data_IF_379811754401
#
_entry.id   IF_379811754401
#
_cell.length_a   1.000
_cell.length_b   1.000
_cell.length_c   1.000
_cell.angle_alpha   90.00
_cell.angle_beta   90.00
_cell.angle_gamma   90.00
#
_symmetry.space_group_name_H-M   'P 1'
#
loop_
_entity.id
_entity.type
_entity.pdbx_description
1 polymer ?
#
# COMPACT_ATOMS: atom_id res chain seq x y z
N UNK A 1 26.26 -0.55 63.38
CA UNK A 1 26.20 -1.00 62.72
C UNK A 1 25.58 -0.44 61.30
N UNK A 2 26.00 0.44 60.44
CA UNK A 2 25.30 1.24 59.01
C UNK A 2 24.33 0.34 58.59
N UNK A 3 22.74 0.38 58.57
CA UNK A 3 21.94 0.01 57.49
C UNK A 3 22.56 0.24 56.05
N UNK A 4 22.71 -0.73 55.49
CA UNK A 4 22.63 -0.25 53.93
C UNK A 4 21.35 0.32 53.09
N UNK A 5 21.77 1.24 52.22
CA UNK A 5 20.88 1.87 51.38
C UNK A 5 19.29 1.11 50.54
N UNK A 6 18.48 1.20 51.43
CA UNK A 6 16.85 0.17 50.77
C UNK A 6 16.78 0.67 49.78
N UNK A 7 16.64 0.04 48.80
CA UNK A 7 16.42 -0.03 47.18
C UNK A 7 14.88 0.04 47.26
N UNK A 8 14.09 1.28 45.70
CA UNK A 8 13.15 1.59 45.94
C UNK A 8 11.80 0.46 46.09
N UNK A 9 12.50 -0.69 45.19
CA UNK A 9 11.49 -1.55 45.44
C UNK A 9 11.38 -2.22 46.90
N UNK A 10 12.47 -2.57 47.36
CA UNK A 10 12.59 -3.12 48.81
C UNK A 10 11.45 -2.47 49.41
N UNK A 11 11.92 -1.01 49.72
CA UNK A 11 10.92 -0.22 50.76
C UNK A 11 9.63 -0.19 50.03
N UNK A 12 8.83 -0.41 48.95
CA UNK A 12 7.50 -0.74 48.65
C UNK A 12 7.17 -2.33 49.29
N UNK A 13 8.20 -3.35 49.38
CA UNK A 13 7.82 -4.83 50.16
C UNK A 13 7.54 -4.75 51.34
N UNK A 14 8.42 -3.35 51.84
CA UNK A 14 8.16 -3.60 53.42
C UNK A 14 7.34 -3.15 53.98
N UNK A 15 6.94 -2.09 53.10
CA UNK A 15 5.41 -0.84 53.26
C UNK A 15 4.08 -2.11 53.14
N UNK A 16 4.58 -2.52 52.20
CA UNK A 16 3.05 -3.54 52.18
C UNK A 16 3.33 -4.86 53.20
N UNK A 17 4.57 -5.20 53.54
CA UNK A 17 4.57 -6.00 54.56
C UNK A 17 3.70 -5.68 56.34
N UNK A 18 4.14 -4.41 56.03
CA UNK A 18 3.34 -3.39 57.46
C UNK A 18 2.18 -3.66 57.32
N UNK A 19 1.77 -3.30 56.38
CA UNK A 19 -0.06 -3.32 55.66
C UNK A 19 -0.62 -4.78 56.16
N UNK A 20 0.11 -5.66 55.87
CA UNK A 20 -0.34 -7.46 55.67
C UNK A 20 0.07 -7.56 57.43
N UNK A 21 0.93 -7.50 58.04
CA UNK A 21 1.60 -7.69 59.29
C UNK A 21 -0.16 -7.10 60.42
N UNK A 22 -0.10 -5.97 60.28
CA UNK A 22 -0.69 -4.85 61.11
C UNK A 22 -2.72 -5.47 60.59
N UNK A 23 -2.46 -5.55 59.53
CA UNK A 23 -4.10 -5.72 59.17
C UNK A 23 -5.39 -4.48 59.55
N UNK A 24 -4.57 -3.52 59.53
CA UNK A 24 -5.47 -2.19 60.23
C UNK A 24 -4.96 -0.93 58.98
N UNK A 25 -6.39 -0.18 59.40
CA UNK A 25 -6.31 1.28 58.93
C UNK A 25 -5.02 2.16 59.37
N UNK A 26 -4.38 2.68 58.37
CA UNK A 26 -3.56 3.73 58.84
C UNK A 26 -3.86 5.14 58.28
N UNK A 27 -3.54 6.45 59.12
CA UNK A 27 -3.42 7.61 58.89
C UNK A 27 -2.32 7.99 57.97
N UNK A 28 -1.71 8.95 57.19
CA UNK A 28 -0.35 9.09 56.60
C UNK A 28 0.96 9.55 57.66
N UNK A 29 0.00 10.27 58.76
CA UNK A 29 0.66 10.63 60.08
C UNK A 29 1.26 9.63 60.91
N UNK A 30 0.48 8.59 61.28
CA UNK A 30 0.41 7.34 61.87
C UNK A 30 2.21 6.76 60.92
N UNK A 31 1.40 6.00 59.63
CA UNK A 31 2.55 5.40 59.02
C UNK A 31 3.88 6.18 58.79
N UNK A 32 4.31 7.81 59.17
CA UNK A 32 5.03 8.63 59.10
C UNK A 32 6.01 8.08 60.35
N UNK A 33 5.26 7.55 61.62
CA UNK A 33 6.19 7.30 62.41
C UNK A 33 6.37 5.13 62.79
N UNK A 34 5.53 4.62 61.96
CA UNK A 34 5.32 2.96 62.25
C UNK A 34 6.24 2.45 61.48
N UNK A 35 6.33 3.30 60.03
CA UNK A 35 7.32 2.64 58.71
C UNK A 35 8.82 3.04 59.36
N UNK A 36 9.27 4.28 59.51
CA UNK A 36 10.75 3.70 59.93
C UNK A 36 10.84 3.37 60.92
N UNK A 37 10.00 3.14 62.50
CA UNK A 37 10.10 2.33 63.66
C UNK A 37 10.62 1.08 63.32
N UNK A 38 9.34 0.03 62.95
CA UNK A 38 9.21 -1.10 62.27
C UNK A 38 9.90 -1.43 61.26
N UNK A 39 10.25 -0.91 60.39
CA UNK A 39 10.35 -1.42 58.84
C UNK A 39 11.62 -0.84 58.55
N UNK A 40 12.26 0.08 59.05
CA UNK A 40 13.66 1.11 58.98
C UNK A 40 13.08 1.95 57.57
N UNK A 41 11.81 2.09 57.29
CA UNK A 41 11.86 3.34 55.92
C UNK A 41 12.21 4.69 55.88
N UNK A 42 13.03 5.60 55.27
CA UNK A 42 13.68 6.97 55.60
C UNK A 42 12.51 7.33 56.05
N UNK A 43 12.22 8.49 57.29
CA UNK A 43 10.84 9.39 56.88
C UNK A 43 10.32 9.89 55.94
N UNK A 44 11.29 10.63 55.54
CA UNK A 44 10.96 11.89 54.20
C UNK A 44 10.70 10.65 52.87
N UNK A 45 10.94 9.19 52.55
CA UNK A 45 10.52 8.37 51.88
C UNK A 45 9.35 7.92 51.96
N UNK A 46 8.65 7.85 53.47
CA UNK A 46 6.99 7.54 53.37
C UNK A 46 6.23 7.92 52.42
N UNK A 47 5.79 9.27 52.55
CA UNK A 47 5.15 9.60 51.02
C UNK A 47 4.86 9.18 50.05
N UNK A 48 6.45 8.86 49.16
CA UNK A 48 6.78 8.89 48.02
C UNK A 48 6.35 7.32 47.78
N UNK A 49 6.59 6.23 48.68
CA UNK A 49 6.47 4.62 48.60
C UNK A 49 5.19 4.89 48.35
N UNK A 50 3.92 5.33 49.66
CA UNK A 50 2.70 4.86 50.05
C UNK A 50 1.94 5.46 48.15
N UNK A 51 2.20 6.91 48.64
CA UNK A 51 1.66 6.79 46.48
C UNK A 51 2.23 5.62 45.59
N UNK A 52 3.13 5.73 45.37
CA UNK A 52 3.70 5.30 44.75
C UNK A 52 2.67 3.36 44.84
N UNK A 53 2.42 3.25 45.95
CA UNK A 53 1.75 1.66 46.15
C UNK A 53 0.36 1.90 45.80
N UNK A 54 -0.29 2.95 45.90
CA UNK A 54 -1.50 3.33 45.92
C UNK A 54 -1.52 3.65 44.60
N UNK A 55 -0.83 4.17 43.14
CA UNK A 55 -0.96 3.99 41.94
C UNK A 55 -0.82 2.89 41.40
N UNK A 56 0.18 2.07 42.31
CA UNK A 56 -0.21 0.63 41.75
C UNK A 56 -1.33 -0.46 42.20
N UNK A 57 -2.19 0.03 42.88
CA UNK A 57 -3.47 -0.52 43.17
C UNK A 57 -3.16 -1.87 44.37
N UNK A 58 -2.24 -1.53 45.11
CA UNK A 58 -1.39 -2.65 46.42
C UNK A 58 -1.75 -2.11 47.19
N UNK A 59 -2.14 -0.63 47.25
CA UNK A 59 -3.11 -0.43 48.89
C UNK A 59 -3.94 0.46 48.41
N UNK A 60 -5.48 0.51 49.35
CA UNK A 60 -6.21 1.41 49.29
C UNK A 60 -5.72 2.39 50.07
N UNK A 61 -6.39 3.25 49.10
CA UNK A 61 -7.07 4.58 50.21
C UNK A 61 -8.57 5.15 50.18
N UNK A 62 -8.96 5.66 50.83
CA UNK A 62 -10.40 6.24 50.58
C UNK A 62 -10.37 7.66 51.70
N UNK A 63 -11.24 8.28 51.79
CA UNK A 63 -11.28 9.82 52.21
C UNK A 63 -12.61 9.65 53.18
N UNK A 64 -12.30 9.60 54.38
CA UNK A 64 -14.00 9.64 55.82
C UNK A 64 -13.58 11.28 55.94
N UNK A 65 -14.59 11.44 55.87
CA UNK A 65 -14.69 13.23 56.49
C UNK A 65 -13.27 13.95 56.11
N UNK A 66 -12.45 14.49 57.04
CA UNK A 66 -11.49 15.22 56.98
C UNK A 66 -10.37 14.64 56.60
N UNK A 67 -10.20 13.14 56.92
CA UNK A 67 -8.83 12.04 56.90
C UNK A 67 -9.07 11.27 55.83
N UNK A 68 -7.81 10.59 55.31
CA UNK A 68 -7.62 9.96 54.41
C UNK A 68 -6.75 8.73 55.20
N UNK A 69 -7.26 7.43 54.42
CA UNK A 69 -6.94 6.37 55.30
C UNK A 69 -6.51 5.54 54.27
N UNK A 70 -5.25 4.65 54.47
CA UNK A 70 -4.81 3.83 53.88
C UNK A 70 -5.24 2.14 54.69
N UNK A 71 -5.00 1.07 53.72
CA UNK A 71 -5.17 0.06 54.33
C UNK A 71 -4.32 -1.25 53.02
N UNK A 72 -4.55 -2.40 53.46
CA UNK A 72 -4.35 -3.35 52.33
C UNK A 72 -4.24 -4.50 53.19
N UNK A 73 -5.07 -5.25 52.43
CA UNK A 73 -4.97 -6.80 52.88
C UNK A 73 -4.42 -8.11 51.62
N UNK A 74 -4.16 -9.21 52.56
CA UNK A 74 -3.64 -10.12 51.61
C UNK A 74 -4.63 -10.61 50.86
N UNK A 75 -6.13 -10.86 51.24
CA UNK A 75 -6.67 -11.44 50.41
C UNK A 75 -7.18 -10.51 48.93
N UNK A 76 -7.28 -9.50 48.91
CA UNK A 76 -7.17 -8.55 48.29
C UNK A 76 -6.14 -8.22 46.79
N UNK A 77 -5.11 -8.87 47.14
CA UNK A 77 -3.98 -9.75 46.10
C UNK A 77 -4.49 -11.01 45.35
N UNK A 78 -4.95 -11.78 46.12
CA UNK A 78 -5.55 -12.98 46.57
C UNK A 78 -6.86 -12.85 45.13
N UNK A 79 -7.48 -12.43 45.65
CA UNK A 79 -8.90 -11.82 44.76
C UNK A 79 -8.56 -11.02 42.96
N UNK A 80 -7.65 -10.41 43.29
CA UNK A 80 -7.22 -9.67 41.79
C UNK A 80 -6.61 -10.49 41.12
N UNK A 81 -5.44 -11.46 41.50
CA UNK A 81 -4.86 -12.39 40.80
C UNK A 81 -5.80 -13.54 39.99
N UNK A 82 -6.59 -13.84 40.88
CA UNK A 82 -7.78 -15.43 40.99
C UNK A 82 -8.39 -14.45 39.46
N UNK A 83 -8.82 -13.23 39.54
CA UNK A 83 -9.74 -12.37 38.31
C UNK A 83 -9.34 -12.36 37.74
N UNK A 84 -7.53 -11.88 37.00
CA UNK A 84 -7.22 -11.85 36.52
C UNK A 84 -6.82 -13.13 35.34
N UNK A 85 -6.67 -14.13 36.20
CA UNK A 85 -6.35 -15.48 35.75
C UNK A 85 -7.51 -15.76 35.37
N UNK A 86 -9.02 -15.60 35.87
CA UNK A 86 -10.61 -16.32 34.96
C UNK A 86 -10.68 -15.48 34.18
N UNK A 87 -10.06 -14.34 33.80
CA UNK A 87 -10.13 -13.32 32.21
C UNK A 87 -9.39 -13.81 31.24
N UNK A 88 -8.19 -14.09 31.43
CA UNK A 88 -6.80 -14.61 30.49
C UNK A 88 -7.54 -16.21 30.30
N UNK A 89 -8.19 -16.75 31.37
CA UNK A 89 -8.28 -18.20 30.78
C UNK A 89 -9.84 -17.99 29.89
N UNK A 90 -10.69 -17.16 29.92
CA UNK A 90 -11.84 -17.03 29.41
C UNK A 90 -11.07 -16.74 27.25
N UNK A 91 -10.05 -15.33 27.80
CA UNK A 91 -9.48 -15.03 26.63
C UNK A 91 -8.80 -16.01 25.29
N UNK A 92 -8.27 -17.40 26.01
CA UNK A 92 -7.64 -18.42 25.49
C UNK A 92 -8.57 -18.94 25.11
N UNK A 93 -9.34 -19.28 26.00
CA UNK A 93 -10.83 -20.03 25.35
C UNK A 93 -11.88 -19.92 24.10
N UNK A 94 -11.55 -18.47 24.11
CA UNK A 94 -12.67 -17.36 22.77
C UNK A 94 -11.46 -17.91 21.40
N UNK A 95 -10.13 -17.45 21.90
CA UNK A 95 -9.25 -17.66 21.13
C UNK A 95 -8.82 -19.09 20.18
N UNK A 96 -8.95 -19.94 20.67
CA UNK A 96 -8.95 -21.13 20.83
C UNK A 96 -10.21 -21.75 19.92
N UNK A 97 -10.86 -20.77 20.25
CA UNK A 97 -12.39 -21.18 19.65
C UNK A 97 -12.05 -20.37 18.26
N UNK A 98 -11.70 -19.45 17.81
CA UNK A 98 -11.43 -18.35 16.84
C UNK A 98 -10.58 -19.67 15.59
N UNK A 99 -9.69 -20.11 16.64
CA UNK A 99 -8.76 -20.78 15.51
C UNK A 99 -9.55 -21.78 15.25
N UNK A 100 -10.03 -22.95 15.75
CA UNK A 100 -10.65 -23.87 15.12
C UNK A 100 -11.65 -24.33 13.92
N UNK A 101 -12.36 -22.42 14.73
CA UNK A 101 -13.37 -22.27 13.48
C UNK A 101 -13.03 -21.49 12.16
N UNK A 102 -11.99 -20.96 12.23
CA UNK A 102 -11.07 -20.63 10.71
C UNK A 102 -9.95 -21.56 10.37
N UNK A 103 -9.60 -22.75 11.07
CA UNK A 103 -8.75 -24.19 10.52
C UNK A 103 -10.12 -24.87 9.48
N UNK A 104 -11.81 -25.11 10.13
CA UNK A 104 -12.53 -25.55 9.60
C UNK A 104 -13.00 -24.87 8.40
N UNK A 105 -12.95 -23.40 8.36
CA UNK A 105 -13.16 -22.52 7.19
C UNK A 105 -12.20 -22.61 6.02
N UNK A 106 -10.98 -23.42 6.49
CA UNK A 106 -9.71 -23.16 5.68
C UNK A 106 -9.83 -24.43 4.90
N UNK A 107 -10.13 -25.60 5.58
CA UNK A 107 -10.03 -26.92 5.16
C UNK A 107 -11.31 -27.08 4.27
N UNK A 108 -12.46 -26.74 4.67
CA UNK A 108 -13.38 -26.71 3.75
C UNK A 108 -13.48 -26.10 2.41
N UNK A 109 -12.60 -24.96 2.57
CA UNK A 109 -12.27 -24.10 1.21
C UNK A 109 -10.98 -25.11 0.27
N UNK A 110 -10.26 -25.53 1.11
CA UNK A 110 -9.34 -26.42 0.64
C UNK A 110 -9.96 -27.51 -0.12
N UNK A 111 -11.13 -28.37 0.18
CA UNK A 111 -11.36 -29.67 -0.35
C UNK A 111 -11.82 -29.77 -1.65
N UNK A 112 -12.29 -28.47 -2.63
CA UNK A 112 -12.27 -28.14 -3.97
C UNK A 112 -10.79 -28.71 -4.53
N UNK A 113 -10.31 -30.08 -4.02
CA UNK A 113 -8.95 -30.30 -5.11
C UNK A 113 -8.37 -30.39 -6.80
N UNK A 114 -10.20 -30.77 -6.70
CA UNK A 114 -10.02 -30.74 -8.46
C UNK A 114 -10.44 -29.22 -9.15
N UNK A 115 -10.71 -27.94 -8.38
CA UNK A 115 -10.84 -26.97 -8.74
C UNK A 115 -9.17 -25.94 -8.83
N UNK A 116 -8.42 -26.27 -7.89
CA UNK A 116 -6.62 -26.11 -8.05
C UNK A 116 -6.15 -26.06 -9.40
N UNK A 117 -6.18 -27.49 -9.42
CA UNK A 117 -5.38 -28.55 -11.07
C UNK A 117 -6.24 -27.49 -12.25
N UNK A 118 -7.65 -27.47 -12.05
CA UNK A 118 -8.58 -26.86 -13.68
C UNK A 118 -7.60 -25.43 -13.32
N UNK A 119 -8.14 -24.53 -12.10
CA UNK A 119 -7.53 -23.54 -12.06
C UNK A 119 -6.27 -22.80 -12.13
N UNK A 120 -4.94 -23.97 -12.21
CA UNK A 120 -4.23 -23.62 -12.68
C UNK A 120 -4.03 -23.92 -14.25
N UNK A 121 -4.50 -24.85 -14.50
CA UNK A 121 -4.14 -24.77 -16.25
C UNK A 121 -5.08 -23.60 -16.70
N UNK A 122 -5.77 -22.98 -16.24
CA UNK A 122 -7.01 -22.35 -16.62
C UNK A 122 -6.10 -20.67 -16.75
N UNK A 123 -4.90 -20.64 -15.40
CA UNK A 123 -4.10 -19.47 -15.27
C UNK A 123 -2.77 -19.18 -16.33
N UNK A 124 -2.27 -20.43 -16.50
CA UNK A 124 -1.70 -20.94 -17.08
C UNK A 124 -1.75 -20.37 -19.00
N UNK A 125 -3.04 -21.14 -19.07
CA UNK A 125 -3.64 -20.78 -20.40
C UNK A 125 -4.05 -19.30 -20.74
N UNK A 126 -4.62 -18.74 -19.63
CA UNK A 126 -4.55 -17.03 -19.73
C UNK A 126 -3.39 -16.56 -19.83
N UNK A 127 -2.35 -17.27 -18.87
CA UNK A 127 -0.90 -15.72 -19.64
C UNK A 127 -0.44 -16.20 -21.04
N UNK A 128 -0.75 -17.51 -21.57
CA UNK A 128 -0.06 -17.91 -22.69
C UNK A 128 -1.11 -17.19 -23.99
N UNK A 129 -2.26 -16.77 -23.52
CA UNK A 129 -3.06 -15.92 -24.82
C UNK A 129 -3.07 -14.42 -24.50
N UNK A 130 -2.53 -14.32 -23.07
CA UNK A 130 -1.87 -12.67 -23.06
C UNK A 130 -0.86 -12.43 -23.74
N UNK A 131 -0.01 -13.08 -23.86
CA UNK A 131 1.74 -13.42 -24.20
C UNK A 131 1.00 -13.30 -26.13
N UNK A 132 0.97 -14.47 -26.59
CA UNK A 132 0.21 -14.30 -27.91
C UNK A 132 -0.71 -13.06 -28.57
N UNK A 133 -1.60 -12.31 -27.81
CA UNK A 133 -2.27 -11.03 -27.47
C UNK A 133 -1.30 -9.92 -28.19
N UNK A 134 -0.26 -9.76 -26.96
CA UNK A 134 0.44 -8.92 -26.70
C UNK A 134 1.51 -8.80 -28.55
N UNK A 135 2.06 -9.99 -28.77
CA UNK A 135 2.44 -10.91 -29.84
C UNK A 135 2.21 -10.09 -31.19
N UNK A 136 1.10 -10.48 -31.18
CA UNK A 136 -0.07 -10.30 -32.55
C UNK A 136 -0.38 -8.66 -32.40
N UNK A 137 -0.71 -7.86 -31.32
CA UNK A 137 -0.70 -6.81 -31.35
C UNK A 137 0.38 -5.72 -32.12
N UNK A 138 1.43 -6.27 -31.66
CA UNK A 138 3.07 -5.60 -32.21
C UNK A 138 3.20 -5.93 -33.79
N UNK A 139 2.36 -6.79 -34.04
CA UNK A 139 2.84 -7.19 -35.03
C UNK A 139 1.31 -6.28 -35.83
N UNK A 140 0.49 -6.14 -35.66
CA UNK A 140 -0.69 -5.43 -36.26
C UNK A 140 0.04 -4.16 -36.31
N UNK A 141 0.82 -3.46 -35.37
CA UNK A 141 1.01 -2.24 -35.51
C UNK A 141 2.16 -2.18 -36.42
N UNK A 142 2.48 -2.93 -36.94
CA UNK A 142 4.07 -2.78 -37.87
C UNK A 142 2.96 -2.93 -39.35
N UNK A 143 1.64 -3.02 -39.58
CA UNK A 143 0.87 -3.18 -41.05
C UNK A 143 -0.23 -2.30 -40.38
N UNK A 144 -0.21 -0.91 -39.61
CA UNK A 144 -0.91 0.08 -39.58
C UNK A 144 -1.06 1.44 -40.54
N UNK A 145 0.54 1.25 -40.99
CA UNK A 145 0.88 2.06 -42.03
C UNK A 145 0.30 1.72 -43.62
N UNK A 146 0.54 0.22 -43.79
CA UNK A 146 -0.27 -0.65 -45.21
C UNK A 146 -1.65 -0.86 -45.07
N UNK A 147 -2.67 -0.07 -44.63
CA UNK A 147 -3.67 0.79 -44.72
C UNK A 147 -4.51 0.36 -46.33
N UNK A 148 -5.24 -1.11 -46.74
CA UNK A 148 -5.48 -1.13 -48.16
C UNK A 148 -6.38 0.04 -48.40
N UNK A 149 -6.83 0.84 -47.38
CA UNK A 149 -8.33 2.14 -48.18
C UNK A 149 -7.09 2.70 -48.72
N UNK A 150 -5.85 2.97 -47.79
CA UNK A 150 -4.99 4.56 -48.06
C UNK A 150 -3.96 4.36 -49.26
N UNK A 151 -3.59 3.17 -49.34
CA UNK A 151 -3.00 2.43 -50.41
C UNK A 151 -3.55 2.93 -52.06
N UNK A 152 -5.02 2.59 -52.00
CA UNK A 152 -5.90 2.43 -53.27
C UNK A 152 -6.85 3.99 -53.03
N UNK A 153 -6.80 4.72 -52.24
CA UNK A 153 -6.32 6.10 -52.39
C UNK A 153 -5.05 7.07 -53.15
N UNK A 154 -4.05 6.57 -52.60
CA UNK A 154 -3.01 6.81 -52.97
C UNK A 154 -2.92 6.63 -54.29
N UNK A 155 -2.85 5.60 -54.99
CA UNK A 155 -2.94 4.96 -56.44
C UNK A 155 -4.08 5.72 -57.32
N UNK A 156 -5.41 5.94 -56.75
CA UNK A 156 -6.05 6.47 -57.96
C UNK A 156 -5.54 7.81 -57.67
N UNK A 157 -5.60 8.77 -56.71
CA UNK A 157 -4.86 10.01 -56.91
C UNK A 157 -3.69 10.10 -57.49
N UNK A 158 -2.85 9.30 -57.63
CA UNK A 158 -1.64 9.46 -58.87
C UNK A 158 -2.08 8.87 -59.97
N UNK A 159 -2.95 8.30 -60.42
CA UNK A 159 -3.50 8.77 -61.96
C UNK A 159 -4.45 9.39 -61.97
N UNK A 160 -4.96 9.90 -61.30
CA UNK A 160 -5.54 11.29 -61.68
C UNK A 160 -4.55 12.61 -61.68
N UNK A 161 -3.69 12.51 -60.80
CA UNK A 161 -2.53 13.53 -61.13
C UNK A 161 -1.58 13.17 -62.47
N UNK A 162 -1.28 11.56 -62.94
CA UNK A 162 -0.67 11.13 -63.66
C UNK A 162 -1.34 11.88 -65.29
N UNK A 163 -2.82 11.97 -65.27
CA UNK A 163 -3.73 12.08 -66.21
C UNK A 163 -3.67 14.00 -66.45
N UNK A 164 -3.70 14.56 -65.23
CA UNK A 164 -3.53 16.00 -65.26
C UNK A 164 -2.44 16.50 -66.00
N UNK A 165 -1.23 16.19 -65.57
CA UNK A 165 0.00 16.21 -66.27
C UNK A 165 0.28 16.31 -67.62
N UNK A 166 -0.33 14.94 -68.25
CA UNK A 166 -0.63 14.35 -69.40
C UNK A 166 -1.23 15.62 -70.35
N UNK A 167 -2.34 16.02 -69.87
CA UNK A 167 -3.13 17.06 -70.47
C UNK A 167 -2.53 18.60 -70.20
N UNK A 168 -1.35 18.69 -69.35
CA UNK A 168 -0.62 19.53 -69.07
C UNK A 168 0.43 19.86 -70.32
N UNK A 169 0.87 18.66 -70.70
CA UNK A 169 1.93 18.16 -71.65
C UNK A 169 1.13 17.92 -73.02
N UNK A 170 0.28 18.13 -73.20
CA UNK A 170 -0.70 18.10 -74.59
C UNK A 170 -0.91 19.62 -74.65
N UNK A 171 -1.00 20.33 -73.96
CA UNK A 171 -1.30 21.74 -74.11
C UNK A 171 -0.03 22.60 -74.31
N UNK A 172 1.45 22.19 -73.57
CA UNK A 172 2.56 22.67 -74.07
C UNK A 172 3.12 22.52 -75.36
N UNK A 173 2.27 21.11 -75.74
CA UNK A 173 2.50 20.88 -77.10
C UNK A 173 2.17 21.67 -78.23
N UNK A 174 0.42 21.43 -77.92
CA UNK A 174 -0.27 22.10 -78.89
C UNK A 174 0.40 23.70 -78.74
N UNK A 175 -0.15 24.46 -77.71
CA UNK A 175 1.09 25.81 -78.11
C UNK A 175 2.60 26.31 -78.73
N UNK A 176 3.06 25.12 -77.92
CA UNK A 176 4.77 25.21 -79.11
C UNK A 176 4.08 25.00 -80.26
N UNK A 177 3.45 23.91 -80.92
CA UNK A 177 2.81 23.70 -82.39
C UNK A 177 2.37 24.57 -83.05
N UNK A 178 1.44 25.60 -82.28
CA UNK A 178 1.06 27.04 -83.00
C UNK A 178 1.71 27.74 -83.15
N UNK A 179 2.69 28.35 -82.21
CA UNK A 179 3.98 29.26 -82.16
C UNK A 179 4.68 29.22 -83.40
N UNK A 180 5.43 28.05 -83.37
CA UNK A 180 6.03 27.49 -84.84
C UNK A 180 5.58 27.76 -86.02
N UNK A 181 4.14 27.56 -85.78
CA UNK A 181 3.45 27.28 -87.37
C UNK A 181 2.83 29.00 -87.28
N UNK A 182 2.72 29.91 -86.72
CA UNK A 182 1.89 31.15 -86.73
C UNK A 182 3.38 32.59 -86.82
N UNK A 183 4.24 32.08 -85.94
CA UNK A 183 5.36 32.68 -86.11
C UNK A 183 6.33 32.45 -86.48
N UNK A 184 7.17 31.60 -87.58
CA UNK A 184 8.27 30.86 -87.87
C UNK A 184 9.35 30.65 -86.46
N UNK A 185 8.86 30.49 -85.18
CA UNK A 185 9.92 30.53 -84.50
C UNK A 185 10.74 29.09 -84.24
N UNK A 186 12.12 28.87 -84.34
CA UNK A 186 12.75 27.53 -84.29
C UNK A 186 12.75 26.82 -82.92
N UNK A 187 12.06 25.29 -83.24
CA UNK A 187 11.60 24.60 -81.78
C UNK A 187 13.09 24.67 -80.87
N UNK A 188 13.77 24.34 -81.25
CA UNK A 188 15.05 24.65 -79.77
C UNK A 188 14.98 26.06 -79.11
N UNK A 189 14.49 26.82 -79.66
CA UNK A 189 14.73 28.46 -79.13
C UNK A 189 13.11 28.32 -78.44
N UNK A 190 12.74 27.70 -78.84
CA UNK A 190 11.13 28.11 -77.69
C UNK A 190 11.66 26.85 -76.72
N UNK A 191 12.14 25.95 -76.52
CA UNK A 191 12.46 24.80 -75.92
C UNK A 191 13.82 25.27 -74.69
N UNK A 192 14.47 25.96 -75.18
CA UNK A 192 15.46 26.61 -74.12
C UNK A 192 15.30 28.13 -73.95
N UNK A 193 13.67 28.73 -74.39
CA UNK A 193 13.35 29.79 -73.30
C UNK A 193 12.51 29.75 -72.38
N UNK A 194 11.82 28.48 -72.63
CA UNK A 194 10.57 27.97 -71.57
C UNK A 194 11.28 27.07 -70.75
N UNK A 195 12.41 26.34 -70.68
CA UNK A 195 12.75 25.42 -70.06
C UNK A 195 12.18 23.97 -70.54
N UNK A 196 12.04 23.69 -71.61
CA UNK A 196 11.25 22.41 -71.67
C UNK A 196 12.56 21.36 -72.25
N UNK A 197 12.61 20.48 -71.45
CA UNK A 197 13.75 19.33 -71.53
C UNK A 197 13.77 18.67 -72.65
N UNK A 198 14.53 18.35 -73.53
CA UNK A 198 14.49 17.26 -74.65
C UNK A 198 13.63 16.37 -74.57
N UNK A 199 13.87 15.44 -73.09
CA UNK A 199 13.11 14.17 -72.59
C UNK A 199 11.73 15.19 -71.83
N UNK A 200 11.13 15.55 -72.18
CA UNK A 200 10.14 16.02 -71.91
C UNK A 200 8.65 15.34 -72.69
N UNK A 201 8.12 14.44 -72.12
CA UNK A 201 6.83 13.65 -72.72
C UNK A 201 5.97 13.01 -72.07
N UNK A 202 5.19 12.57 -72.55
CA UNK A 202 3.87 12.17 -71.18
C UNK A 202 4.56 10.87 -70.00
N UNK A 203 3.93 10.69 -69.09
CA UNK A 203 4.82 10.05 -68.11
C UNK A 203 3.13 8.93 -68.11
N UNK A 204 3.83 7.72 -68.03
CA UNK A 204 3.64 6.51 -67.55
C UNK A 204 3.22 5.92 -66.74
#
# INVERSE_FOLDING_TARGET
>A
MSRKPVSAEEKRTRMLQLFYERGECFQLKELEKVAPKEKGIVTASVKEVLQNLVENGLVDTDKIGTSIYFWAFPSKAITARKREMEDLQKKTEEIEKKIKLIEDTIESSKCSKNDDFTRKNILEEISDRECKLSSLKQEFGNYEENDPTKFEKLVNKSEELKHAANRWTDNIFSVKSWCIKKFMMEDKVLNKQFGIPEEFDYIE
#
